data_IF_666829502954
#
_entry.id   IF_666829502954
#
_cell.length_a   1.000
_cell.length_b   1.000
_cell.length_c   1.000
_cell.angle_alpha   90.00
_cell.angle_beta   90.00
_cell.angle_gamma   90.00
#
_symmetry.space_group_name_H-M   'P 1'
#
loop_
_entity.id
_entity.type
_entity.pdbx_description
1 polymer ?
#
# COMPACT_ATOMS: atom_id res chain seq x y z
N UNK A 1 -9.50 -47.53 -10.41
CA UNK A 1 -9.77 -45.46 -10.35
C UNK A 1 -10.69 -45.78 -11.47
N UNK A 2 -11.84 -45.67 -12.13
CA UNK A 2 -12.82 -45.46 -12.71
C UNK A 2 -12.39 -44.16 -13.45
N UNK A 3 -11.82 -43.75 -15.03
CA UNK A 3 -11.74 -42.82 -15.24
C UNK A 3 -13.23 -41.97 -15.25
N UNK A 4 -13.11 -40.55 -15.26
CA UNK A 4 -14.24 -40.09 -15.33
C UNK A 4 -14.69 -39.77 -17.03
N UNK A 5 -16.22 -40.51 -17.34
CA UNK A 5 -16.75 -40.37 -18.20
C UNK A 5 -16.65 -39.23 -19.29
N UNK A 6 -17.14 -39.15 -20.45
CA UNK A 6 -17.28 -37.66 -21.25
C UNK A 6 -18.48 -37.31 -21.00
N UNK A 7 -19.56 -38.19 -21.14
CA UNK A 7 -20.85 -38.00 -20.70
C UNK A 7 -21.18 -36.61 -19.44
N UNK A 8 -20.48 -37.59 -18.45
CA UNK A 8 -20.90 -37.03 -17.18
C UNK A 8 -20.11 -35.75 -17.16
N UNK A 9 -18.71 -35.40 -17.80
CA UNK A 9 -18.09 -33.95 -18.04
C UNK A 9 -19.11 -32.92 -18.87
N UNK A 10 -19.56 -33.23 -19.65
CA UNK A 10 -20.66 -32.63 -20.54
C UNK A 10 -21.62 -32.29 -20.09
N UNK A 11 -22.42 -33.14 -19.02
CA UNK A 11 -23.79 -33.00 -18.34
C UNK A 11 -23.30 -31.95 -17.52
N UNK A 12 -22.32 -31.57 -16.44
CA UNK A 12 -21.83 -31.59 -15.69
C UNK A 12 -21.56 -29.94 -16.39
N UNK A 13 -20.63 -29.52 -17.52
CA UNK A 13 -20.63 -28.21 -18.15
C UNK A 13 -21.58 -27.44 -18.50
N UNK A 14 -23.15 -28.39 -18.86
CA UNK A 14 -23.92 -27.59 -19.30
C UNK A 14 -24.88 -27.35 -18.04
N UNK A 15 -24.66 -27.90 -17.20
CA UNK A 15 -25.35 -27.40 -15.75
C UNK A 15 -24.30 -25.92 -15.79
N UNK A 16 -23.07 -25.83 -15.52
CA UNK A 16 -22.52 -24.78 -14.94
C UNK A 16 -22.44 -23.63 -16.02
N UNK A 17 -22.33 -24.22 -17.26
CA UNK A 17 -22.13 -22.88 -18.29
C UNK A 17 -23.25 -21.63 -17.99
N UNK A 18 -24.74 -21.99 -17.81
CA UNK A 18 -25.52 -20.69 -17.74
C UNK A 18 -25.27 -20.04 -15.87
N UNK A 19 -24.72 -20.60 -15.64
CA UNK A 19 -24.59 -20.16 -14.04
C UNK A 19 -23.18 -19.54 -14.21
N UNK A 20 -22.41 -19.74 -14.65
CA UNK A 20 -20.75 -19.16 -15.04
C UNK A 20 -21.23 -17.68 -16.06
N UNK A 21 -22.34 -17.97 -17.56
CA UNK A 21 -22.41 -16.51 -18.13
C UNK A 21 -23.40 -15.79 -17.28
N UNK A 22 -24.29 -15.79 -16.16
CA UNK A 22 -25.25 -15.10 -15.66
C UNK A 22 -24.08 -14.39 -14.31
N UNK A 23 -23.29 -15.07 -13.82
CA UNK A 23 -22.04 -14.47 -13.23
C UNK A 23 -20.67 -13.44 -13.96
N UNK A 24 -20.60 -14.05 -15.52
CA UNK A 24 -20.14 -13.16 -16.34
C UNK A 24 -20.41 -11.50 -16.37
N UNK A 25 -22.20 -11.57 -16.39
CA UNK A 25 -22.56 -10.30 -16.55
C UNK A 25 -22.31 -9.42 -15.36
N UNK A 26 -21.77 -10.05 -14.04
CA UNK A 26 -21.90 -9.12 -12.81
C UNK A 26 -20.14 -8.17 -13.40
N UNK A 27 -20.51 -6.79 -12.97
CA UNK A 27 -19.13 -5.65 -12.66
C UNK A 27 -17.80 -6.28 -12.15
N UNK A 28 -18.00 -7.03 -11.05
CA UNK A 28 -17.15 -7.56 -10.13
C UNK A 28 -16.68 -9.17 -10.96
N UNK A 29 -17.46 -9.79 -12.04
CA UNK A 29 -17.00 -10.82 -12.28
C UNK A 29 -14.88 -11.25 -11.94
N UNK A 30 -14.83 -12.74 -11.88
CA UNK A 30 -13.79 -13.25 -11.58
C UNK A 30 -13.58 -14.68 -11.52
N UNK A 31 -12.63 -14.88 -12.33
CA UNK A 31 -12.06 -16.45 -12.95
C UNK A 31 -12.73 -17.39 -11.52
N UNK A 32 -13.13 -17.05 -10.46
CA UNK A 32 -12.75 -17.63 -9.04
C UNK A 32 -14.29 -17.82 -8.81
N UNK A 33 -15.47 -16.89 -9.41
CA UNK A 33 -16.74 -17.26 -9.28
C UNK A 33 -17.28 -18.32 -10.38
N UNK A 34 -16.00 -18.50 -11.33
CA UNK A 34 -16.99 -19.45 -12.35
C UNK A 34 -16.05 -20.95 -11.69
N UNK A 35 -15.02 -21.29 -10.89
CA UNK A 35 -14.68 -22.01 -10.35
C UNK A 35 -15.78 -22.71 -9.49
N UNK A 36 -16.16 -21.43 -8.30
CA UNK A 36 -17.30 -21.58 -7.10
C UNK A 36 -18.36 -22.69 -8.17
N UNK A 37 -18.87 -21.93 -9.39
CA UNK A 37 -19.69 -22.87 -10.11
C UNK A 37 -19.53 -24.30 -10.66
N UNK A 38 -18.33 -24.45 -10.80
CA UNK A 38 -17.37 -25.58 -11.01
C UNK A 38 -18.13 -26.78 -10.22
N UNK A 39 -17.36 -26.27 -8.52
CA UNK A 39 -17.77 -26.85 -7.62
C UNK A 39 -18.91 -27.35 -7.14
N UNK A 40 -19.94 -26.45 -7.06
CA UNK A 40 -21.01 -26.66 -7.03
C UNK A 40 -21.93 -27.62 -8.00
N UNK A 41 -21.85 -27.30 -8.87
CA UNK A 41 -22.47 -28.90 -10.09
C UNK A 41 -21.89 -30.24 -9.54
N UNK A 42 -20.72 -30.44 -9.26
CA UNK A 42 -19.46 -31.38 -8.81
C UNK A 42 -20.18 -32.06 -7.21
N UNK A 43 -21.36 -30.74 -6.79
CA UNK A 43 -21.91 -31.33 -5.65
C UNK A 43 -20.71 -30.62 -4.63
N UNK A 44 -19.52 -30.04 -4.65
CA UNK A 44 -18.84 -30.19 -3.89
C UNK A 44 -18.14 -28.39 -3.22
N UNK A 45 -19.72 -27.95 -3.30
CA UNK A 45 -20.18 -26.15 -2.83
C UNK A 45 -19.38 -26.23 -1.30
N UNK A 46 -19.47 -27.31 -0.69
CA UNK A 46 -19.49 -26.73 0.93
C UNK A 46 -18.05 -26.60 0.93
N UNK A 47 -16.75 -27.49 -0.05
CA UNK A 47 -15.16 -27.26 0.06
C UNK A 47 -15.04 -26.10 -0.50
N UNK A 48 -15.66 -25.77 -1.35
CA UNK A 48 -15.43 -23.96 -2.31
C UNK A 48 -15.59 -23.35 -1.53
N UNK A 49 -16.75 -23.07 -0.61
CA UNK A 49 -16.96 -22.19 0.21
C UNK A 49 -16.01 -22.54 1.53
N UNK A 50 -15.46 -23.80 2.64
CA UNK A 50 -14.69 -23.24 3.07
C UNK A 50 -13.32 -22.66 2.50
N UNK A 51 -12.77 -23.13 1.48
CA UNK A 51 -11.75 -22.62 0.62
C UNK A 51 -11.47 -21.32 0.45
N UNK A 52 -12.60 -20.83 0.22
CA UNK A 52 -12.98 -19.56 -0.02
C UNK A 52 -13.21 -18.50 1.30
N UNK A 53 -13.18 -19.15 2.70
CA UNK A 53 -13.54 -18.77 3.80
C UNK A 53 -12.11 -18.43 4.23
N UNK A 54 -11.29 -19.78 4.30
CA UNK A 54 -10.10 -19.62 4.58
C UNK A 54 -9.03 -18.84 4.54
N UNK A 55 -9.86 -18.26 2.92
CA UNK A 55 -8.50 -17.30 2.01
C UNK A 55 -8.73 -15.53 2.46
N UNK A 56 -10.12 -15.69 2.36
CA UNK A 56 -11.37 -14.49 2.62
C UNK A 56 -10.51 -13.14 2.89
N UNK A 57 -10.03 -13.01 4.38
CA UNK A 57 -9.43 -12.20 5.50
C UNK A 57 -7.71 -12.35 5.07
N UNK A 58 -7.21 -13.28 4.32
CA UNK A 58 -5.64 -13.14 4.64
C UNK A 58 -5.03 -11.92 3.78
N UNK A 59 -5.60 -11.23 2.71
CA UNK A 59 -5.29 -10.09 2.44
C UNK A 59 -5.50 -8.73 3.53
N UNK A 60 -6.45 -8.79 4.19
CA UNK A 60 -6.48 -7.15 4.72
C UNK A 60 -5.82 -7.73 5.87
N UNK A 61 -5.87 -8.88 6.75
CA UNK A 61 -5.31 -9.42 7.89
C UNK A 61 -3.79 -9.07 7.52
N UNK A 62 -2.85 -9.54 6.68
CA UNK A 62 -1.90 -9.18 6.42
C UNK A 62 -1.34 -8.19 5.89
N UNK A 63 -1.95 -6.80 5.50
CA UNK A 63 -1.68 -5.30 5.48
C UNK A 63 -2.06 -5.31 7.21
N UNK A 64 -3.06 -5.12 7.60
CA UNK A 64 -3.18 -4.88 9.38
C UNK A 64 -1.91 -5.08 10.32
N UNK A 65 -1.71 -6.12 9.74
CA UNK A 65 -0.14 -6.70 10.60
C UNK A 65 1.31 -6.33 10.38
N UNK A 66 1.18 -5.85 8.57
CA UNK A 66 2.52 -5.05 8.29
C UNK A 66 2.27 -3.98 8.50
N UNK A 67 1.14 -3.31 8.82
CA UNK A 67 0.75 -1.79 9.33
C UNK A 67 1.06 -1.65 11.07
N UNK A 68 0.18 -2.72 11.42
CA UNK A 68 0.88 -2.89 13.24
C UNK A 68 2.16 -3.25 13.93
N UNK A 69 3.37 -4.11 12.73
CA UNK A 69 4.71 -3.92 12.71
C UNK A 69 5.43 -2.54 12.63
N UNK A 70 4.80 -2.39 11.68
CA UNK A 70 5.53 -0.30 11.18
C UNK A 70 5.58 0.28 12.52
N UNK A 71 4.40 0.00 12.92
CA UNK A 71 3.93 1.16 14.33
C UNK A 71 5.08 0.65 15.34
N UNK A 72 4.84 -0.29 15.60
CA UNK A 72 5.31 -1.61 16.65
C UNK A 72 6.99 -1.39 16.76
N UNK A 73 7.96 -1.30 15.12
CA UNK A 73 9.03 -0.96 15.43
C UNK A 73 9.99 0.54 14.86
N UNK A 74 8.86 1.13 14.42
CA UNK A 74 9.41 2.35 13.81
C UNK A 74 8.70 3.71 14.54
N UNK A 75 7.37 3.31 15.97
CA UNK A 75 6.57 4.19 16.20
C UNK A 75 6.51 5.20 16.15
N UNK A 76 6.91 6.65 16.40
CA UNK A 76 6.97 8.15 15.96
C UNK A 76 7.25 8.32 14.59
N UNK A 77 8.67 7.27 14.11
CA UNK A 77 9.45 7.41 12.77
C UNK A 77 8.75 6.26 12.07
N UNK A 78 7.31 5.80 11.85
CA UNK A 78 6.35 4.93 11.09
C UNK A 78 6.52 6.11 10.29
N UNK A 79 6.86 6.11 8.92
CA UNK A 79 6.25 6.82 7.64
C UNK A 79 4.82 6.85 7.13
N UNK A 80 4.38 6.04 7.31
CA UNK A 80 2.21 6.60 6.87
C UNK A 80 1.63 6.77 8.21
N UNK A 81 2.23 6.62 9.79
CA UNK A 81 1.22 6.99 10.66
C UNK A 81 1.92 7.46 11.81
N UNK A 82 3.33 7.62 11.38
CA UNK A 82 4.08 8.40 12.92
C UNK A 82 4.11 9.63 12.91
N UNK A 83 3.63 10.44 14.35
CA UNK A 83 3.45 11.94 14.78
C UNK A 83 4.41 12.78 14.13
N UNK A 84 5.98 12.17 13.58
CA UNK A 84 7.09 12.88 13.39
C UNK A 84 6.26 13.34 11.78
N UNK A 85 5.84 12.91 10.80
CA UNK A 85 5.29 12.95 9.68
C UNK A 85 4.51 14.47 9.91
N UNK A 86 3.66 14.26 10.49
CA UNK A 86 2.74 15.61 10.59
C UNK A 86 3.27 17.01 11.49
N UNK A 87 4.74 16.61 12.30
CA UNK A 87 5.42 17.92 12.78
C UNK A 87 6.10 18.38 11.39
N UNK A 88 6.48 17.49 10.95
CA UNK A 88 7.40 18.28 9.67
C UNK A 88 6.68 18.76 8.81
N UNK A 89 5.34 18.21 8.36
CA UNK A 89 3.96 18.91 7.73
C UNK A 89 3.35 20.32 8.14
N UNK A 90 3.23 20.17 9.28
CA UNK A 90 3.30 21.45 10.00
C UNK A 90 4.11 22.42 10.02
N UNK A 91 5.77 21.88 10.00
CA UNK A 91 7.22 22.83 9.74
C UNK A 91 6.69 23.46 8.60
N UNK A 92 6.55 22.61 7.50
CA UNK A 92 6.07 22.95 6.37
C UNK A 92 5.64 24.28 5.85
N UNK A 93 3.88 23.85 6.34
CA UNK A 93 2.96 24.50 5.76
C UNK A 93 3.37 25.90 6.97
N UNK A 94 3.39 25.83 7.83
CA UNK A 94 3.45 27.38 8.58
C UNK A 94 5.32 28.09 8.32
N UNK A 95 5.92 27.30 7.87
CA UNK A 95 6.95 28.32 6.93
C UNK A 95 6.98 28.96 5.34
N UNK A 96 6.00 27.88 4.75
CA UNK A 96 5.43 28.35 3.42
C UNK A 96 4.46 29.28 3.38
N UNK A 97 3.78 29.26 4.03
CA UNK A 97 2.72 30.63 4.73
C UNK A 97 3.57 32.06 5.44
N UNK A 98 4.64 31.55 5.96
CA UNK A 98 5.37 32.78 6.84
C UNK A 98 6.25 33.40 5.74
N UNK A 99 6.59 32.89 4.57
CA UNK A 99 7.27 33.01 3.03
C UNK A 99 6.07 33.66 2.39
N UNK A 100 4.66 33.51 2.78
CA UNK A 100 3.85 33.71 1.39
C UNK A 100 3.22 35.31 2.19
N UNK A 101 3.12 34.95 3.73
CA UNK A 101 3.15 37.03 4.28
C UNK A 101 3.60 37.32 4.19
N UNK A 102 5.05 37.59 3.98
CA UNK A 102 6.40 37.79 3.83
C UNK A 102 6.63 38.50 2.30
N UNK A 103 5.88 37.93 1.55
CA UNK A 103 6.04 37.93 -0.31
C UNK A 103 5.16 39.42 -0.13
N UNK A 104 4.33 39.79 0.12
CA UNK A 104 3.41 41.05 -0.08
C UNK A 104 2.42 40.55 -0.95
N UNK A 105 2.11 39.75 -1.38
CA UNK A 105 1.33 39.51 -2.88
C UNK A 105 -0.26 39.38 -2.23
N UNK A 106 -1.33 39.49 -0.79
CA UNK A 106 -2.00 39.26 -0.80
C UNK A 106 -2.38 40.90 0.35
N UNK A 107 -1.29 41.18 1.18
CA UNK A 107 -1.50 41.63 1.87
C UNK A 107 -0.45 42.64 2.59
N UNK A 108 -0.15 43.43 3.04
CA UNK A 108 0.87 44.62 3.66
C UNK A 108 1.73 43.53 4.29
N UNK A 109 3.07 43.41 3.67
CA UNK A 109 4.11 42.95 4.61
C UNK A 109 3.93 43.56 5.88
N UNK A 110 3.79 44.77 6.27
CA UNK A 110 3.86 45.09 7.44
C UNK A 110 3.05 44.86 8.78
N UNK A 111 1.72 44.77 8.14
CA UNK A 111 0.84 44.33 9.03
C UNK A 111 0.43 43.25 9.33
N UNK A 112 1.16 42.38 8.34
CA UNK A 112 0.83 40.33 9.07
C UNK A 112 2.71 40.14 9.69
N UNK A 113 3.84 40.57 9.62
CA UNK A 113 4.82 40.91 10.10
C UNK A 113 4.93 40.28 11.34
N UNK A 114 4.02 40.09 12.23
CA UNK A 114 3.84 39.73 13.66
C UNK A 114 3.25 38.12 13.00
N UNK A 115 1.87 38.37 12.31
CA UNK A 115 1.87 36.54 11.87
C UNK A 115 2.95 35.60 11.14
N UNK A 116 3.76 36.50 10.40
CA UNK A 116 4.22 35.60 9.63
C UNK A 116 5.92 35.25 10.47
N UNK A 117 6.06 36.05 11.79
CA UNK A 117 7.15 35.40 12.57
C UNK A 117 6.68 34.45 13.76
N UNK A 118 5.16 34.81 13.97
CA UNK A 118 4.42 33.38 14.84
C UNK A 118 4.66 31.89 14.07
N UNK A 119 4.53 32.11 12.45
CA UNK A 119 4.51 31.46 11.78
C UNK A 119 5.80 30.24 11.14
N UNK A 120 6.75 31.31 11.37
CA UNK A 120 8.44 30.81 11.52
C UNK A 120 8.87 30.58 12.70
N UNK A 121 8.34 30.76 14.53
CA UNK A 121 8.51 30.15 15.02
C UNK A 121 7.86 28.57 15.43
N UNK A 122 6.78 28.61 14.98
CA UNK A 122 5.90 27.68 14.92
C UNK A 122 6.34 26.41 14.16
N UNK A 123 7.04 26.56 12.61
CA UNK A 123 7.77 25.98 11.71
C UNK A 123 8.95 25.10 12.55
N UNK A 124 9.81 26.32 13.01
CA UNK A 124 10.99 26.15 14.09
C UNK A 124 10.86 24.97 15.13
N UNK A 125 9.54 25.23 15.90
CA UNK A 125 9.55 24.42 17.19
C UNK A 125 8.96 23.29 16.68
N UNK A 126 7.74 22.85 15.54
CA UNK A 126 7.94 21.85 14.78
C UNK A 126 9.00 20.83 14.37
N UNK A 127 9.51 21.70 13.87
CA UNK A 127 11.28 20.59 12.78
C UNK A 127 11.86 20.12 14.42
N UNK A 128 11.99 21.15 14.97
CA UNK A 128 12.67 21.06 16.89
C UNK A 128 12.20 19.83 17.31
N UNK A 129 10.93 19.71 17.54
CA UNK A 129 10.36 18.50 18.13
C UNK A 129 10.31 17.31 17.47
N UNK A 130 10.51 17.33 16.22
CA UNK A 130 10.27 16.10 15.17
C UNK A 130 11.93 15.09 15.16
N UNK A 131 12.92 16.57 15.69
CA UNK A 131 14.64 15.92 15.67
C UNK A 131 14.09 15.72 17.60
N UNK A 132 13.72 16.00 17.98
CA UNK A 132 13.53 15.21 19.83
C UNK A 132 12.83 13.82 19.85
N UNK A 133 11.54 13.88 19.12
CA UNK A 133 10.65 13.04 18.99
C UNK A 133 11.35 11.23 18.19
N UNK A 134 12.58 11.92 17.14
CA UNK A 134 13.46 10.55 16.33
C UNK A 134 14.10 10.59 17.25
N UNK A 135 14.87 11.05 18.58
CA UNK A 135 15.90 10.12 19.68
C UNK A 135 17.08 10.23 18.79
N UNK A 136 17.44 11.32 17.69
CA UNK A 136 18.53 10.94 17.42
C UNK A 136 18.88 9.85 16.71
N UNK A 137 17.62 9.40 15.91
CA UNK A 137 17.12 7.23 14.92
C UNK A 137 17.20 8.21 13.83
N UNK A 138 17.40 7.41 12.64
CA UNK A 138 17.15 7.79 11.31
C UNK A 138 15.87 8.15 10.87
N UNK A 139 15.37 9.18 10.33
CA UNK A 139 14.25 9.46 9.64
C UNK A 139 14.27 9.30 8.32
N UNK A 140 13.02 8.68 7.33
CA UNK A 140 12.94 8.50 6.26
C UNK A 140 12.88 9.68 4.94
N UNK A 141 13.49 8.88 4.13
CA UNK A 141 13.92 10.42 2.87
C UNK A 141 12.76 11.33 2.50
N UNK A 142 11.62 10.78 3.06
CA UNK A 142 10.48 11.75 2.81
C UNK A 142 10.64 13.22 3.83
N UNK A 143 10.71 12.64 5.07
CA UNK A 143 11.05 13.69 5.91
C UNK A 143 12.62 14.40 5.79
N UNK A 144 13.51 14.05 5.10
CA UNK A 144 14.27 14.67 4.46
C UNK A 144 13.97 15.89 3.10
N UNK A 145 12.98 15.42 2.40
CA UNK A 145 12.99 16.74 1.29
C UNK A 145 11.80 17.30 1.94
N UNK A 146 11.11 17.13 3.67
CA UNK A 146 9.92 18.22 3.69
C UNK A 146 10.92 19.26 4.71
N UNK A 147 11.93 18.68 5.28
CA UNK A 147 13.43 19.46 5.80
C UNK A 147 13.85 20.46 4.90
N UNK A 148 14.22 19.67 3.40
CA UNK A 148 14.84 20.87 2.54
C UNK A 148 13.86 22.16 2.66
N UNK A 149 12.57 21.88 2.24
CA UNK A 149 11.30 22.79 1.67
C UNK A 149 11.07 23.75 2.91
N UNK A 150 11.21 23.43 4.15
CA UNK A 150 11.52 24.07 5.24
C UNK A 150 12.24 25.22 5.49
N UNK A 151 13.57 24.92 5.03
CA UNK A 151 14.65 25.60 5.11
C UNK A 151 14.32 26.55 3.74
N UNK A 152 13.92 25.89 2.84
CA UNK A 152 14.17 27.00 1.83
C UNK A 152 12.70 28.19 1.75
N UNK A 153 11.91 28.00 2.03
CA UNK A 153 10.79 28.73 2.63
C UNK A 153 11.09 29.48 3.77
N UNK A 154 11.38 29.60 4.69
CA UNK A 154 12.38 29.96 5.65
C UNK A 154 13.35 31.06 5.23
N UNK A 155 13.94 30.37 4.34
CA UNK A 155 15.09 31.82 3.80
C UNK A 155 14.14 32.33 3.18
N UNK A 156 13.25 32.03 2.23
CA UNK A 156 12.45 32.99 1.13
C UNK A 156 11.59 33.81 2.72
N UNK A 157 11.05 33.98 3.34
CA UNK A 157 10.55 34.72 4.42
C UNK A 157 11.38 35.75 4.66
N UNK A 158 13.05 35.62 5.11
CA UNK A 158 13.56 35.94 5.82
C UNK A 158 14.08 37.15 5.17
N UNK A 159 14.68 36.78 3.56
CA UNK A 159 14.99 37.50 2.47
C UNK A 159 13.56 39.16 2.10
N UNK A 160 12.50 38.02 2.29
CA UNK A 160 11.26 39.00 1.41
C UNK A 160 11.04 39.93 2.99
N UNK A 161 11.62 39.80 4.55
CA UNK A 161 10.81 40.69 5.26
C UNK A 161 12.23 41.31 5.69
N UNK A 162 13.55 41.23 4.79
CA UNK A 162 14.38 42.20 5.03
C UNK A 162 14.76 43.24 3.52
N UNK A 163 13.86 42.64 2.51
CA UNK A 163 13.70 43.50 1.68
C UNK A 163 12.55 44.26 1.70
N UNK A 164 11.54 44.32 2.69
CA UNK A 164 10.28 44.64 3.20
C UNK A 164 10.62 46.22 3.93
N UNK A 165 12.68 45.76 5.00
CA UNK A 165 12.66 46.94 5.61
C UNK A 165 12.14 46.88 7.14
N UNK A 166 11.55 45.11 7.23
CA UNK A 166 11.06 44.72 8.45
C UNK A 166 12.10 44.12 9.64
N UNK A 167 13.20 44.89 9.75
CA UNK A 167 14.69 44.40 11.07
C UNK A 167 14.34 43.62 12.12
N UNK A 168 13.39 43.72 12.47
CA UNK A 168 12.85 42.95 13.91
C UNK A 168 12.14 41.71 13.52
N UNK A 169 10.92 41.82 12.90
CA UNK A 169 11.07 40.39 12.25
C UNK A 169 11.80 39.41 11.16
N UNK A 170 12.14 40.16 10.65
CA UNK A 170 13.32 39.33 10.07
C UNK A 170 14.57 38.69 10.66
N UNK A 171 15.38 39.59 11.65
CA UNK A 171 15.84 38.96 12.84
C UNK A 171 15.42 37.41 13.10
N UNK A 172 14.33 37.71 13.77
CA UNK A 172 13.42 36.48 14.34
C UNK A 172 13.25 35.26 13.73
N UNK A 173 12.66 36.01 12.13
CA UNK A 173 12.60 34.83 11.84
C UNK A 173 14.02 33.69 11.07
N UNK A 174 15.57 34.68 10.96
CA UNK A 174 16.88 34.58 10.75
C UNK A 174 16.73 33.20 11.68
N UNK A 175 16.79 33.53 12.97
CA UNK A 175 17.01 32.54 14.17
C UNK A 175 16.58 31.27 13.65
N UNK A 176 15.06 31.59 13.49
CA UNK A 176 14.17 30.14 13.05
C UNK A 176 14.64 29.54 12.02
N UNK A 177 15.34 29.87 11.13
CA UNK A 177 16.45 29.61 10.07
C UNK A 177 17.32 29.02 9.94
N UNK A 178 18.01 29.49 11.47
CA UNK A 178 19.73 29.09 11.44
C UNK A 178 19.25 27.23 12.52
N UNK A 179 18.19 27.34 13.36
CA UNK A 179 18.25 25.93 14.35
C UNK A 179 17.34 25.67 13.09
N UNK A 180 16.50 25.32 12.30
CA UNK A 180 16.40 24.72 11.59
C UNK A 180 17.28 24.26 9.96
N UNK A 181 18.09 24.98 10.14
CA UNK A 181 19.26 24.32 9.56
C UNK A 181 19.89 23.32 10.50
N UNK A 182 20.43 23.83 11.59
CA UNK A 182 21.16 22.81 12.32
C UNK A 182 20.41 21.70 12.98
N UNK A 183 19.44 21.80 12.81
CA UNK A 183 18.60 19.99 12.75
C UNK A 183 18.46 19.38 11.54
N UNK A 184 18.25 20.40 10.34
CA UNK A 184 18.46 19.30 9.28
C UNK A 184 20.20 18.27 8.77
N UNK A 185 21.27 19.86 9.72
CA UNK A 185 22.31 19.28 9.56
C UNK A 185 22.58 17.87 10.21
N UNK A 186 21.81 17.96 11.52
CA UNK A 186 21.87 16.99 12.15
C UNK A 186 20.78 15.52 12.15
N UNK A 187 19.98 16.04 11.21
CA UNK A 187 19.09 14.28 10.18
C UNK A 187 20.02 14.17 9.32
N UNK A 188 21.06 15.14 8.99
CA UNK A 188 21.58 14.40 7.38
C UNK A 188 22.85 13.33 8.23
N UNK A 189 23.75 13.77 9.12
CA UNK A 189 24.62 13.46 9.76
C UNK A 189 24.38 12.09 10.96
N UNK A 190 23.23 12.01 11.31
CA UNK A 190 22.36 10.49 11.47
C UNK A 190 22.23 9.65 10.32
N UNK A 191 22.08 10.64 9.80
CA UNK A 191 21.49 9.46 8.50
C UNK A 191 23.08 8.69 7.80
N UNK A 192 24.22 9.76 7.64
CA UNK A 192 25.64 9.09 7.61
C UNK A 192 25.70 8.28 8.19
N UNK A 193 25.72 8.28 9.44
CA UNK A 193 26.36 7.74 10.27
C UNK A 193 25.88 6.15 10.68
N UNK A 194 24.49 6.03 10.26
CA UNK A 194 23.97 4.72 10.06
C UNK A 194 23.71 4.31 8.76
N UNK A 195 24.45 4.22 8.18
CA UNK A 195 23.40 3.57 6.64
C UNK A 195 22.49 2.36 7.03
N UNK A 196 22.69 1.75 7.54
CA UNK A 196 22.28 0.23 7.95
C UNK A 196 20.83 0.85 8.21
N UNK A 197 20.71 1.70 9.37
CA UNK A 197 19.16 1.62 10.02
C UNK A 197 18.71 2.67 8.71
N UNK A 198 19.68 3.68 8.27
CA UNK A 198 19.03 4.50 7.48
C UNK A 198 18.23 3.85 6.53
N UNK A 199 18.80 2.56 5.50
CA UNK A 199 18.33 1.85 4.26
C UNK A 199 17.24 1.44 4.69
N UNK A 200 17.27 0.60 6.44
CA UNK A 200 15.91 0.08 6.71
C UNK A 200 14.68 0.86 6.90
N UNK A 201 14.89 2.37 7.64
CA UNK A 201 13.84 3.25 7.51
C UNK A 201 13.17 3.26 6.23
N UNK A 202 14.22 3.65 5.42
CA UNK A 202 13.73 3.98 3.44
C UNK A 202 13.02 3.11 3.30
N UNK A 203 13.21 1.01 3.13
CA UNK A 203 12.42 0.35 2.65
C UNK A 203 11.59 -0.13 3.72
N UNK A 204 11.60 0.48 4.89
CA UNK A 204 10.65 -0.48 5.80
C UNK A 204 8.80 -0.76 5.23
N UNK A 205 8.82 -0.01 4.54
CA UNK A 205 7.15 0.26 4.15
C UNK A 205 7.14 -1.06 3.51
N UNK A 206 8.09 -0.84 2.17
CA UNK A 206 8.34 -1.69 0.79
C UNK A 206 8.54 -3.48 1.74
N UNK A 207 9.57 -3.11 2.14
CA UNK A 207 9.72 -4.92 3.04
C UNK A 207 8.52 -5.33 3.76
N UNK A 208 7.85 -4.17 4.56
CA UNK A 208 6.70 -5.06 5.21
C UNK A 208 5.51 -5.32 4.26
N UNK A 209 5.13 -4.70 3.37
CA UNK A 209 4.29 -4.97 2.14
C UNK A 209 4.89 -6.57 1.41
N UNK A 210 5.97 -6.71 1.01
CA UNK A 210 6.43 -7.60 0.73
C UNK A 210 6.56 -8.51 1.52
N UNK A 211 6.69 -8.75 2.91
CA UNK A 211 6.44 -10.17 3.69
C UNK A 211 4.70 -10.02 3.79
N UNK A 212 3.90 -8.89 3.85
CA UNK A 212 2.47 -9.00 3.75
C UNK A 212 2.42 -10.65 2.37
N UNK A 213 2.77 -10.13 1.47
CA UNK A 213 2.82 -10.87 -0.22
C UNK A 213 2.98 -12.09 0.28
N UNK A 214 4.03 -12.69 1.15
CA UNK A 214 4.40 -13.68 1.00
C UNK A 214 3.99 -14.61 2.24
N UNK A 215 3.48 -14.02 3.11
CA UNK A 215 2.32 -14.04 4.14
C UNK A 215 1.34 -14.99 3.42
N UNK A 216 0.65 -13.61 2.72
CA UNK A 216 -0.48 -14.22 1.63
C UNK A 216 -0.43 -15.37 1.29
N UNK A 217 0.77 -15.67 0.10
CA UNK A 217 1.42 -16.23 -0.69
C UNK A 217 1.21 -18.32 -0.06
N UNK A 218 1.96 -17.70 1.48
CA UNK A 218 2.11 -19.29 2.26
C UNK A 218 0.62 -19.81 2.49
N UNK A 219 -0.20 -18.68 2.81
CA UNK A 219 -1.89 -18.94 3.55
C UNK A 219 -2.51 -19.22 2.32
N UNK A 220 -2.04 -18.98 1.01
CA UNK A 220 -2.85 -19.40 -0.35
C UNK A 220 -2.20 -21.08 -0.63
N UNK A 221 -1.52 -20.88 -0.08
CA UNK A 221 -0.59 -22.55 -0.33
C UNK A 221 -1.38 -23.51 0.52
N UNK A 222 -1.36 -22.94 2.05
CA UNK A 222 -1.93 -23.66 2.76
C UNK A 222 -2.95 -24.11 2.59
N UNK A 223 -3.74 -23.09 2.19
CA UNK A 223 -5.79 -23.08 1.65
C UNK A 223 -5.53 -24.69 0.58
N UNK A 224 -4.86 -24.21 -0.30
CA UNK A 224 -4.74 -25.19 -1.62
C UNK A 224 -4.19 -26.90 -1.27
N UNK A 225 -3.26 -26.50 -0.30
CA UNK A 225 -3.19 -27.96 0.32
C UNK A 225 -3.97 -28.87 1.16
N UNK A 226 -4.68 -28.05 2.03
CA UNK A 226 -5.91 -28.50 2.45
C UNK A 226 -7.14 -29.17 1.43
N UNK A 227 -7.51 -27.77 0.66
CA UNK A 227 -8.82 -28.14 -0.72
C UNK A 227 -8.24 -29.79 -1.13
N UNK A 228 -7.05 -29.60 -1.74
CA UNK A 228 -6.03 -31.24 -1.73
C UNK A 228 -6.77 -32.05 -1.43
N UNK A 229 -6.63 -31.90 -0.32
CA UNK A 229 -6.31 -32.92 0.90
C UNK A 229 -8.03 -34.20 1.21
N UNK A 230 -8.88 -32.59 1.00
CA UNK A 230 -10.32 -32.53 1.17
C UNK A 230 -10.74 -33.35 0.17
N UNK A 231 -10.50 -32.90 -1.25
CA UNK A 231 -10.96 -33.56 -2.23
C UNK A 231 -10.41 -34.88 -2.77
N UNK A 232 -11.21 -35.73 -3.03
CA UNK A 232 -10.68 -37.20 -3.48
C UNK A 232 -10.78 -37.27 -4.96
N UNK A 233 -9.36 -37.90 -5.54
CA UNK A 233 -8.83 -37.59 -6.57
C UNK A 233 -9.55 -37.71 -7.48
N UNK A 234 -10.54 -38.19 -7.87
CA UNK A 234 -11.34 -38.90 -8.97
C UNK A 234 -12.72 -37.60 -8.77
N UNK A 235 -12.84 -36.69 -8.22
CA UNK A 235 -13.62 -35.16 -8.16
C UNK A 235 -12.97 -34.33 -8.50
N UNK A 236 -11.73 -34.27 -8.24
CA UNK A 236 -10.99 -33.32 -8.64
C UNK A 236 -10.61 -33.45 -9.69
N UNK A 237 -10.15 -34.67 -10.48
CA UNK A 237 -10.04 -34.67 -12.08
C UNK A 237 -11.43 -34.83 -12.64
N UNK A 238 -12.29 -34.95 -12.26
CA UNK A 238 -14.10 -33.87 -12.64
C UNK A 238 -14.04 -32.51 -12.95
N UNK A 239 -13.82 -32.08 -11.43
CA UNK A 239 -13.71 -30.53 -11.57
C UNK A 239 -12.69 -30.01 -12.26
N UNK A 240 -11.75 -30.25 -12.21
CA UNK A 240 -10.85 -29.79 -13.19
C UNK A 240 -10.69 -30.00 -15.02
N UNK A 241 -11.48 -31.38 -15.32
CA UNK A 241 -12.15 -31.46 -16.74
C UNK A 241 -13.04 -30.49 -17.04
N UNK A 242 -14.19 -30.33 -16.35
CA UNK A 242 -15.45 -29.01 -16.11
C UNK A 242 -14.46 -27.98 -16.18
N UNK A 243 -13.71 -27.52 -15.75
CA UNK A 243 -13.19 -26.50 -15.57
C UNK A 243 -12.59 -25.82 -16.51
N UNK A 244 -11.21 -26.62 -17.28
CA UNK A 244 -10.73 -26.29 -18.17
C UNK A 244 -11.38 -26.45 -19.63
N UNK A 245 -12.61 -27.19 -20.11
CA UNK A 245 -13.30 -26.98 -20.77
C UNK A 245 -14.47 -26.12 -20.49
N UNK A 246 -14.56 -26.03 -19.89
CA UNK A 246 -15.69 -24.16 -19.43
C UNK A 246 -14.94 -22.95 -19.56
N UNK A 247 -13.85 -22.81 -19.11
CA UNK A 247 -12.76 -21.66 -19.39
C UNK A 247 -12.64 -21.27 -20.40
N UNK A 248 -12.13 -22.67 -21.33
CA UNK A 248 -11.80 -22.90 -22.57
C UNK A 248 -12.94 -21.88 -23.74
N UNK A 249 -13.92 -22.60 -23.40
CA UNK A 249 -15.12 -22.00 -24.21
C UNK A 249 -15.78 -20.70 -23.86
N UNK A 250 -15.39 -20.32 -22.42
CA UNK A 250 -15.89 -18.71 -22.36
C UNK A 250 -15.09 -18.04 -22.33
N UNK A 251 -13.66 -18.43 -22.61
CA UNK A 251 -12.36 -17.71 -22.67
C UNK A 251 -12.71 -17.28 -24.13
N UNK A 252 -13.52 -17.18 -24.93
CA UNK A 252 -13.76 -16.86 -26.26
C UNK A 252 -13.93 -15.30 -26.17
N UNK A 253 -15.55 -15.26 -24.88
CA UNK A 253 -16.09 -13.62 -24.42
C UNK A 253 -15.61 -13.24 -23.07
N UNK A 254 -14.65 -13.97 -22.76
CA UNK A 254 -14.14 -13.49 -21.61
C UNK A 254 -12.34 -13.74 -21.76
N UNK A 255 -11.84 -12.72 -21.16
CA UNK A 255 -10.37 -12.56 -20.72
C UNK A 255 -9.41 -12.72 -20.26
N UNK A 256 -10.42 -12.61 -18.80
CA UNK A 256 -10.02 -13.06 -17.54
C UNK A 256 -9.65 -14.39 -17.29
N UNK A 257 -10.74 -15.25 -18.15
CA UNK A 257 -10.95 -16.91 -18.23
C UNK A 257 -10.23 -17.31 -19.30
N UNK A 258 -9.52 -16.36 -20.12
CA UNK A 258 -8.76 -17.10 -21.41
C UNK A 258 -7.65 -17.03 -20.85
N UNK A 259 -6.93 -15.88 -20.16
CA UNK A 259 -5.70 -15.84 -19.41
C UNK A 259 -5.56 -16.98 -18.23
N UNK A 260 -6.45 -17.64 -18.19
CA UNK A 260 -5.97 -18.51 -16.78
C UNK A 260 -5.69 -19.80 -17.30
N UNK A 261 -4.38 -20.27 -16.48
CA UNK A 261 -3.62 -21.44 -16.77
C UNK A 261 -4.33 -22.54 -16.23
N UNK A 262 -4.89 -23.40 -17.53
CA UNK A 262 -5.55 -24.82 -17.57
C UNK A 262 -4.94 -25.79 -16.74
N UNK A 263 -3.38 -25.48 -16.59
CA UNK A 263 -2.60 -26.22 -15.45
C UNK A 263 -2.46 -26.12 -14.57
N UNK A 264 -3.44 -25.14 -14.08
CA UNK A 264 -2.96 -24.53 -12.19
C UNK A 264 -4.39 -25.96 -11.14
N UNK A 265 -3.84 -25.75 -10.09
CA UNK A 265 -4.44 -26.90 -9.29
C UNK A 265 -6.26 -26.19 -9.44
N UNK A 266 -6.41 -27.68 -8.88
CA UNK A 266 -8.74 -27.16 -8.35
C UNK A 266 -8.67 -26.47 -7.59
N UNK A 267 -9.40 -25.23 -7.39
CA UNK A 267 -9.62 -24.50 -6.73
C UNK A 267 -8.63 -23.11 -7.09
N UNK A 268 -7.81 -22.94 -7.57
CA UNK A 268 -6.72 -22.19 -8.10
C UNK A 268 -6.99 -20.75 -8.04
N UNK A 269 -8.32 -20.77 -8.88
CA UNK A 269 -8.95 -19.42 -9.58
C UNK A 269 -9.98 -19.25 -8.23
N UNK A 270 -10.45 -19.79 -7.46
CA UNK A 270 -10.91 -19.18 -6.28
C UNK A 270 -9.75 -18.59 -5.36
N UNK A 271 -9.40 -19.07 -5.01
CA UNK A 271 -8.04 -19.09 -4.05
C UNK A 271 -7.48 -17.71 -4.82
N UNK A 272 -7.28 -17.15 -5.73
CA UNK A 272 -6.35 -16.47 -6.74
C UNK A 272 -7.38 -14.84 -6.38
N UNK A 273 -8.80 -15.24 -6.56
CA UNK A 273 -9.70 -14.24 -6.58
C UNK A 273 -9.47 -13.58 -5.59
N UNK A 274 -9.19 -13.82 -4.46
CA UNK A 274 -9.12 -13.69 -2.81
C UNK A 274 -7.60 -13.36 -2.42
N UNK A 275 -6.54 -13.61 -2.76
CA UNK A 275 -5.20 -13.45 -2.59
C UNK A 275 -4.58 -12.85 -3.14
N UNK A 276 -4.83 -12.13 -4.36
CA UNK A 276 -4.28 -11.33 -5.52
C UNK A 276 -3.80 -10.12 -5.21
N UNK A 277 -2.73 -9.78 -4.97
CA UNK A 277 -1.87 -8.56 -4.45
C UNK A 277 -2.83 -7.23 -5.01
N UNK A 278 -3.53 -7.20 -6.11
CA UNK A 278 -3.17 -6.05 -7.02
C UNK A 278 -5.28 -5.61 -6.09
N UNK A 279 -6.01 -6.81 -5.49
CA UNK A 279 -6.95 -6.32 -4.42
C UNK A 279 -6.85 -5.97 -3.50
N UNK A 280 -5.67 -6.10 -2.51
CA UNK A 280 -5.81 -5.54 -1.25
C UNK A 280 -4.26 -4.98 -0.97
N UNK A 281 -3.81 -4.86 -2.06
CA UNK A 281 -2.16 -3.58 -1.70
C UNK A 281 -2.86 -2.60 -1.56
N UNK A 282 -2.46 -1.41 -0.69
CA UNK A 282 -2.73 0.18 -1.12
C UNK A 282 -1.94 0.43 -2.88
N UNK A 283 -3.28 1.41 -3.69
CA UNK A 283 -2.83 1.51 -5.17
C UNK A 283 -1.71 1.94 -5.43
N UNK A 284 -1.02 3.14 -4.47
CA UNK A 284 0.70 3.20 -4.96
C UNK A 284 1.74 2.04 -4.93
N UNK A 285 1.31 0.91 -4.53
CA UNK A 285 2.47 -0.17 -4.73
C UNK A 285 1.68 -1.22 -5.39
N UNK A 286 0.69 -1.59 -5.60
CA UNK A 286 -0.14 -2.19 -6.70
C UNK A 286 0.45 -1.15 -7.79
N UNK A 287 0.78 -0.13 -8.19
CA UNK A 287 0.97 0.27 -9.75
C UNK A 287 2.74 0.12 -9.97
N UNK A 288 2.97 0.06 -8.31
CA UNK A 288 4.71 -0.11 -8.64
C UNK A 288 5.35 -1.42 -9.24
N UNK A 289 4.40 -2.72 -8.60
CA UNK A 289 4.83 -3.82 -9.23
C UNK A 289 4.44 -3.92 -10.46
N UNK A 290 5.45 -3.91 -11.77
CA UNK A 290 5.31 -4.38 -12.70
C UNK A 290 5.00 -5.57 -12.99
N UNK A 291 4.56 -5.87 -13.95
CA UNK A 291 3.73 -7.55 -13.84
C UNK A 291 4.87 -7.57 -14.94
N UNK A 292 5.94 -8.68 -14.98
CA UNK A 292 6.63 -9.66 -15.59
C UNK A 292 5.43 -9.82 -16.70
N UNK A 293 5.82 -9.45 -18.39
CA UNK A 293 5.33 -9.46 -19.06
C UNK A 293 5.09 -11.35 -18.55
N UNK A 294 4.29 -11.84 -18.84
CA UNK A 294 3.63 -13.57 -19.01
C UNK A 294 3.44 -13.27 -20.47
#
# INVERSE_FOLDING_TARGET
>A
MMPVSDEQVETLVARAKPRVESAMALPQFTPGMAEVNVFDVAGQRAVADRASDAVRDLGSEAVRRAKSGLVRDYGARNPERGWIGFAMFLSVVASVLAAAFASGIRSDPADVAIVATILAVVGALANAVSLAGSRLRPLNRFVLRMQLVTCVALAAAVALSFSNGLVGPATAQLVCLVITVIVGIVIVVVRRRDDSATEEIDLCVERAYLSAIDEVEAGAREAQQRLDAELDPGTAAAILRVRTVLFADLGKRNAALAAFDPSAPVGSALIAAKTDPDRWLPAALAKTRKRPAR
#
